data_IF_469214335365
#
_entry.id   IF_469214335365
#
_cell.length_a   1.000
_cell.length_b   1.000
_cell.length_c   1.000
_cell.angle_alpha   90.00
_cell.angle_beta   90.00
_cell.angle_gamma   90.00
#
_symmetry.space_group_name_H-M   'P 1'
#
loop_
_entity.id
_entity.type
_entity.pdbx_description
1 polymer ?
#
# COMPACT_ATOMS: atom_id res chain seq x y z
N UNK A 1 10.08 41.05 20.25
CA UNK A 1 10.82 40.63 19.37
C UNK A 1 9.88 40.46 18.12
N UNK A 2 10.08 40.94 16.72
CA UNK A 2 9.31 40.62 15.70
C UNK A 2 10.29 39.53 15.09
N UNK A 3 9.25 37.97 15.08
CA UNK A 3 9.53 37.29 14.37
C UNK A 3 9.69 37.05 12.60
N UNK A 4 10.56 36.52 12.66
CA UNK A 4 10.49 36.72 10.78
C UNK A 4 9.79 35.70 10.23
N UNK A 5 9.48 35.69 8.76
CA UNK A 5 8.48 34.66 8.53
C UNK A 5 9.10 33.35 8.17
N UNK A 6 10.23 33.27 8.05
CA UNK A 6 10.99 32.11 8.49
C UNK A 6 11.09 31.20 9.55
N UNK A 7 11.77 31.94 10.79
CA UNK A 7 11.35 31.67 12.03
C UNK A 7 9.66 30.95 12.19
N UNK A 8 8.76 31.64 12.04
CA UNK A 8 7.30 31.34 11.80
C UNK A 8 7.32 29.69 11.31
N UNK A 9 7.51 29.73 10.04
CA UNK A 9 7.96 28.10 9.46
C UNK A 9 8.48 27.34 10.01
N UNK A 10 9.68 27.81 10.53
CA UNK A 10 10.13 26.77 11.57
C UNK A 10 9.46 26.39 12.46
N UNK A 11 9.22 27.19 13.41
CA UNK A 11 8.49 26.72 14.66
C UNK A 11 7.49 25.77 13.84
N UNK A 12 6.63 26.18 13.11
CA UNK A 12 5.65 25.56 12.41
C UNK A 12 5.76 23.65 12.69
N UNK A 13 6.98 23.83 11.68
CA UNK A 13 7.64 22.13 11.48
C UNK A 13 8.00 21.42 12.84
N UNK A 14 8.36 22.43 13.70
CA UNK A 14 8.77 22.17 14.67
C UNK A 14 7.92 21.79 15.70
N UNK A 15 6.72 22.20 15.92
CA UNK A 15 5.06 21.87 16.41
C UNK A 15 4.09 20.64 15.73
N UNK A 16 4.93 20.35 14.64
CA UNK A 16 4.15 18.92 13.34
C UNK A 16 5.00 18.12 14.07
N UNK A 17 6.25 18.36 14.26
CA UNK A 17 7.18 16.73 14.76
C UNK A 17 6.82 16.55 16.26
N UNK A 18 6.47 17.43 17.20
CA UNK A 18 6.15 17.43 18.49
C UNK A 18 4.55 16.69 18.19
N UNK A 19 3.69 17.45 17.46
CA UNK A 19 2.20 16.38 17.36
C UNK A 19 2.62 15.27 16.88
N UNK A 20 3.38 14.68 15.90
CA UNK A 20 3.68 13.68 15.52
C UNK A 20 4.29 12.26 16.49
N UNK A 21 5.63 12.95 17.72
CA UNK A 21 5.81 11.97 18.85
C UNK A 21 4.72 11.88 19.87
N UNK A 22 3.48 12.92 20.09
CA UNK A 22 2.81 12.68 20.97
C UNK A 22 1.81 11.69 20.36
N UNK A 23 1.74 12.07 19.40
CA UNK A 23 0.51 10.71 18.27
C UNK A 23 1.59 9.39 18.42
N UNK A 24 2.82 9.17 18.17
CA UNK A 24 3.23 7.93 17.91
C UNK A 24 3.31 7.41 19.72
N UNK A 25 3.51 7.93 20.34
CA UNK A 25 3.38 7.61 21.96
C UNK A 25 2.30 6.40 22.06
N UNK A 26 1.01 7.21 21.34
CA UNK A 26 -0.27 6.96 21.54
C UNK A 26 -0.53 5.85 20.82
N UNK A 27 -0.11 6.00 19.40
CA UNK A 27 -0.12 4.26 18.60
C UNK A 27 0.61 3.03 19.28
N UNK A 28 1.61 3.40 20.09
CA UNK A 28 2.45 2.51 20.71
C UNK A 28 1.68 1.63 22.00
N UNK A 29 1.36 2.68 22.75
CA UNK A 29 0.12 2.34 23.71
C UNK A 29 -1.02 1.33 23.06
N UNK A 30 -1.84 1.95 22.31
CA UNK A 30 -2.85 1.65 21.47
C UNK A 30 -2.65 0.53 21.34
N UNK A 31 -1.70 -0.32 20.59
CA UNK A 31 -0.68 -1.59 20.17
C UNK A 31 -0.58 -2.92 21.37
N UNK A 32 -0.30 -2.03 22.03
CA UNK A 32 -0.32 -3.24 23.63
C UNK A 32 -1.66 -2.88 23.76
N UNK A 33 -2.28 -2.49 23.80
CA UNK A 33 -3.58 -2.78 24.06
C UNK A 33 -4.66 -3.79 23.60
N UNK A 34 -4.42 -3.78 21.78
CA UNK A 34 -5.11 -4.35 20.58
C UNK A 34 -4.41 -5.43 20.95
N UNK A 35 -3.18 -5.75 21.14
CA UNK A 35 -2.33 -6.96 21.12
C UNK A 35 -3.07 -7.71 22.23
N UNK A 36 -3.01 -7.18 23.55
CA UNK A 36 -3.79 -8.09 25.07
C UNK A 36 -5.57 -8.24 24.88
N UNK A 37 -5.80 -7.63 23.69
CA UNK A 37 -7.65 -7.79 23.35
C UNK A 37 -7.59 -8.88 22.31
N UNK A 38 -6.86 -8.52 21.23
CA UNK A 38 -6.89 -9.45 20.07
C UNK A 38 -7.08 -11.16 20.74
N UNK A 39 -7.64 -12.12 19.73
CA UNK A 39 -7.84 -13.22 20.31
C UNK A 39 -7.24 -14.31 18.94
N UNK A 40 -7.35 -13.53 17.95
CA UNK A 40 -6.49 -14.10 16.51
C UNK A 40 -5.23 -14.27 16.50
N UNK A 41 -4.55 -15.17 16.50
CA UNK A 41 -3.07 -15.13 16.20
C UNK A 41 -2.74 -14.30 15.89
N UNK A 42 -3.04 -14.91 14.29
CA UNK A 42 -2.04 -13.67 12.83
C UNK A 42 -2.67 -12.66 13.49
N UNK A 43 -3.72 -12.20 13.49
CA UNK A 43 -3.65 -10.41 13.92
C UNK A 43 -2.93 -10.19 14.67
N UNK A 44 -2.68 -11.38 15.89
CA UNK A 44 -1.72 -10.66 17.08
C UNK A 44 0.05 -10.59 16.94
N UNK A 45 0.06 -11.66 15.98
CA UNK A 45 1.57 -11.51 15.53
C UNK A 45 1.71 -10.10 14.24
N UNK A 46 1.25 -9.94 13.34
CA UNK A 46 1.03 -8.80 12.78
C UNK A 46 1.12 -7.62 13.55
N UNK A 47 0.25 -7.22 14.58
CA UNK A 47 0.49 -6.09 15.51
C UNK A 47 1.74 -6.44 16.33
N UNK A 48 1.74 -7.14 16.95
CA UNK A 48 3.75 -7.29 17.41
C UNK A 48 4.99 -6.60 16.77
N UNK A 49 4.75 -7.12 15.02
CA UNK A 49 6.18 -6.82 14.91
C UNK A 49 5.60 -4.92 14.52
N UNK A 50 4.07 -4.29 13.77
CA UNK A 50 3.81 -3.06 13.86
C UNK A 50 3.78 -2.80 15.37
N UNK A 51 3.77 -3.18 16.31
CA UNK A 51 4.37 -2.41 18.00
C UNK A 51 6.18 -2.21 17.49
N UNK A 52 6.62 -3.14 17.54
CA UNK A 52 7.90 -3.25 17.39
C UNK A 52 8.55 -2.29 16.17
N UNK A 53 8.41 -2.00 15.20
CA UNK A 53 8.56 -0.84 14.08
C UNK A 53 8.39 0.48 14.96
N UNK A 54 6.58 0.24 15.45
CA UNK A 54 6.60 1.83 15.48
C UNK A 54 7.37 1.92 17.08
N UNK A 55 7.96 1.26 17.97
CA UNK A 55 9.24 1.83 18.84
C UNK A 55 10.29 2.17 18.26
N UNK A 56 10.56 1.66 17.08
CA UNK A 56 11.94 2.13 16.07
C UNK A 56 11.43 3.28 16.10
N UNK A 57 10.42 3.85 15.26
CA UNK A 57 9.76 4.92 14.87
C UNK A 57 10.15 6.10 15.63
N UNK A 58 10.03 5.83 17.29
CA UNK A 58 9.89 6.52 18.02
C UNK A 58 11.59 7.42 18.80
N UNK A 59 12.32 6.30 18.12
CA UNK A 59 13.70 6.70 18.15
C UNK A 59 14.42 7.57 17.05
N UNK A 60 13.53 7.42 15.56
CA UNK A 60 13.72 8.03 14.55
C UNK A 60 12.85 9.42 14.97
N UNK A 61 11.84 9.79 15.54
CA UNK A 61 12.03 10.81 15.16
C UNK A 61 11.85 11.82 16.29
N UNK A 62 12.97 10.85 17.92
CA UNK A 62 13.56 11.66 18.85
C UNK A 62 14.78 12.23 18.03
N UNK A 63 15.23 11.77 17.23
CA UNK A 63 16.61 12.13 16.65
C UNK A 63 16.41 12.99 15.45
N UNK A 64 15.28 13.11 14.60
CA UNK A 64 14.88 14.16 13.55
C UNK A 64 14.90 15.23 14.39
N UNK A 65 13.84 15.26 16.15
CA UNK A 65 13.04 16.61 16.58
C UNK A 65 14.61 17.06 17.22
N UNK A 66 15.63 16.65 17.51
CA UNK A 66 16.95 16.77 17.81
C UNK A 66 17.74 17.66 17.10
N UNK A 67 18.01 16.55 15.90
CA UNK A 67 18.63 17.27 14.59
C UNK A 67 17.99 18.23 14.14
N UNK A 68 16.55 18.86 13.79
CA UNK A 68 15.90 19.95 13.23
C UNK A 68 16.45 21.17 14.39
N UNK A 69 16.39 20.63 15.46
CA UNK A 69 17.05 22.20 16.49
C UNK A 69 16.33 23.27 16.54
N UNK A 70 15.07 23.20 16.56
CA UNK A 70 14.07 24.36 16.58
C UNK A 70 13.30 23.47 18.06
N UNK A 71 13.54 23.95 19.15
CA UNK A 71 12.33 23.75 20.14
C UNK A 71 11.00 24.06 20.03
N UNK A 72 9.67 23.06 19.97
CA UNK A 72 8.66 22.84 19.67
C UNK A 72 7.74 22.59 20.63
N UNK A 73 6.66 22.40 20.96
CA UNK A 73 5.62 21.98 21.77
C UNK A 73 4.32 21.27 20.72
N UNK A 74 4.20 19.99 21.33
CA UNK A 74 2.79 19.77 20.90
C UNK A 74 1.31 20.85 20.77
N UNK A 75 0.74 20.41 20.10
CA UNK A 75 -0.84 21.19 20.36
C UNK A 75 -1.65 21.17 21.59
N UNK A 76 -2.05 22.36 21.89
CA UNK A 76 -2.90 21.61 23.46
C UNK A 76 -4.02 20.74 22.87
N UNK A 77 -4.75 20.88 21.21
CA UNK A 77 -5.43 20.43 21.04
C UNK A 77 -5.35 18.84 20.76
N UNK A 78 -3.98 18.17 20.39
CA UNK A 78 -3.54 17.56 19.98
C UNK A 78 -3.13 16.90 21.57
N UNK A 79 -3.20 17.71 22.20
CA UNK A 79 -2.49 16.28 23.88
C UNK A 79 -4.51 15.82 24.39
N UNK A 80 -5.17 16.90 24.04
CA UNK A 80 -6.59 16.63 24.62
C UNK A 80 -7.41 15.31 24.20
N UNK A 81 -6.72 15.53 22.52
CA UNK A 81 -7.27 14.36 21.36
C UNK A 81 -6.66 13.22 22.08
N UNK A 82 -5.60 13.34 22.34
CA UNK A 82 -4.29 12.26 22.84
C UNK A 82 -5.12 11.29 24.13
N UNK A 83 -5.33 12.44 24.91
CA UNK A 83 -6.16 12.23 26.40
C UNK A 83 -7.32 11.15 26.23
N UNK A 84 -8.25 11.71 25.47
CA UNK A 84 -9.34 11.53 24.92
C UNK A 84 -9.51 9.94 24.24
N UNK A 85 -8.37 9.57 23.48
CA UNK A 85 -8.29 8.32 22.72
C UNK A 85 -7.91 7.15 23.53
N UNK A 86 -6.95 7.88 24.07
CA UNK A 86 -6.30 6.67 25.48
C UNK A 86 -7.44 6.49 26.04
N UNK A 87 -8.51 7.39 27.11
CA UNK A 87 -9.32 6.60 27.06
C UNK A 87 -10.29 5.34 26.82
N UNK A 88 -10.98 6.06 25.72
CA UNK A 88 -11.70 5.19 24.36
C UNK A 88 -11.04 3.49 24.50
N UNK A 89 -9.89 3.70 24.06
CA UNK A 89 -8.85 2.35 23.64
C UNK A 89 -9.18 1.60 24.88
N UNK A 90 -8.80 2.38 26.37
CA UNK A 90 -8.30 1.38 27.62
C UNK A 90 -9.99 1.12 28.09
N UNK A 91 -10.86 1.63 27.53
CA UNK A 91 -12.11 1.64 28.44
C UNK A 91 -13.35 0.24 27.25
N UNK A 92 -14.23 0.54 27.99
CA UNK A 92 -15.31 -0.94 27.21
C UNK A 92 -16.34 0.05 26.35
N UNK A 93 -16.45 1.11 26.30
CA UNK A 93 -17.43 1.72 25.08
C UNK A 93 -17.28 1.62 23.96
N UNK A 94 -15.79 1.12 23.60
CA UNK A 94 -15.53 0.87 22.28
C UNK A 94 -15.49 -1.05 21.67
N UNK A 95 -15.99 -1.66 21.05
CA UNK A 95 -15.70 -2.70 20.81
C UNK A 95 -14.55 -3.13 20.47
N UNK A 96 -13.93 -3.89 19.56
CA UNK A 96 -13.15 -4.58 19.29
C UNK A 96 -12.56 -3.81 17.98
N UNK A 97 -13.43 -4.34 17.03
CA UNK A 97 -13.48 -3.16 15.86
C UNK A 97 -13.33 -1.88 15.94
N UNK A 98 -14.15 -1.49 16.64
CA UNK A 98 -14.11 0.34 17.10
C UNK A 98 -12.32 0.53 17.36
N UNK A 99 -12.23 -0.18 18.15
CA UNK A 99 -10.75 0.17 18.53
C UNK A 99 -9.76 -0.21 17.45
N UNK A 100 -9.49 -1.15 16.53
CA UNK A 100 -9.15 -1.36 15.45
C UNK A 100 -9.35 0.25 14.52
N UNK A 101 -10.66 0.78 14.14
CA UNK A 101 -10.52 1.57 13.42
C UNK A 101 -10.00 2.67 14.16
N UNK A 102 -10.70 3.17 15.66
CA UNK A 102 -10.02 4.29 15.74
C UNK A 102 -8.39 4.58 15.68
N UNK A 103 -7.34 3.24 15.89
CA UNK A 103 -6.05 3.07 15.54
C UNK A 103 -5.57 3.16 14.27
N UNK A 104 -6.35 2.82 13.02
CA UNK A 104 -6.21 2.87 11.52
C UNK A 104 -5.95 4.15 11.65
N UNK A 105 -7.80 5.50 12.05
CA UNK A 105 -7.04 6.71 11.85
C UNK A 105 -6.15 7.42 12.81
N UNK A 106 -5.67 7.06 13.32
CA UNK A 106 -4.76 7.94 14.20
C UNK A 106 -2.97 7.63 13.14
N UNK A 107 -3.09 5.85 12.83
CA UNK A 107 -2.15 5.64 11.95
C UNK A 107 -1.91 6.62 10.36
N UNK A 108 -3.21 6.86 10.14
CA UNK A 108 -3.63 7.69 8.94
C UNK A 108 -3.29 9.02 9.29
N UNK A 109 -3.55 9.73 10.18
CA UNK A 109 -3.00 10.77 10.57
C UNK A 109 -1.79 11.41 10.26
N UNK A 110 -1.07 10.17 11.00
CA UNK A 110 0.39 10.11 11.20
C UNK A 110 1.22 10.61 9.92
N UNK A 111 0.39 9.04 9.03
CA UNK A 111 0.97 9.57 7.52
C UNK A 111 1.12 10.22 6.92
N UNK A 112 -0.54 11.09 6.69
CA UNK A 112 -0.40 12.51 6.54
C UNK A 112 0.13 13.06 6.85
N UNK A 113 0.63 13.86 8.53
CA UNK A 113 1.81 14.63 8.91
C UNK A 113 2.97 14.74 8.58
N UNK A 114 3.47 13.32 8.54
CA UNK A 114 4.71 13.16 7.85
C UNK A 114 5.17 13.25 7.05
N UNK A 115 4.13 12.91 5.65
CA UNK A 115 4.52 13.65 4.52
C UNK A 115 4.06 15.02 4.17
N UNK A 116 3.20 15.56 4.91
CA UNK A 116 3.50 16.97 4.82
C UNK A 116 4.62 17.84 5.80
N UNK A 117 4.89 17.50 6.89
CA UNK A 117 6.44 17.82 6.99
C UNK A 117 7.48 17.74 6.01
N UNK A 118 7.84 16.06 5.81
CA UNK A 118 8.60 16.16 4.47
C UNK A 118 8.09 17.31 3.53
N UNK A 119 7.48 17.73 3.03
CA UNK A 119 6.94 18.34 1.93
C UNK A 119 7.30 19.68 2.11
N UNK A 120 7.16 20.42 3.62
CA UNK A 120 7.22 21.58 3.74
C UNK A 120 8.49 21.78 4.15
N UNK A 121 9.57 20.62 4.22
CA UNK A 121 10.79 21.00 4.64
C UNK A 121 11.76 21.24 3.58
N UNK A 122 11.27 20.30 2.29
CA UNK A 122 11.74 20.69 0.97
C UNK A 122 11.77 22.14 0.35
N UNK A 123 10.25 23.25 0.87
CA UNK A 123 10.01 24.37 1.00
C UNK A 123 11.04 25.07 0.95
N UNK A 124 11.33 25.44 2.71
CA UNK A 124 11.92 26.00 3.99
C UNK A 124 13.21 26.50 3.52
N UNK A 125 14.21 25.22 3.51
CA UNK A 125 15.55 24.92 2.85
C UNK A 125 16.26 23.87 3.08
N UNK A 126 17.28 23.37 2.60
CA UNK A 126 18.02 22.18 2.44
C UNK A 126 18.84 22.00 3.20
N UNK A 127 19.21 22.63 4.52
CA UNK A 127 19.50 22.69 6.00
C UNK A 127 18.34 21.46 6.38
N UNK A 128 17.17 21.92 6.27
CA UNK A 128 15.53 22.06 7.26
C UNK A 128 15.67 20.09 6.28
N UNK A 129 15.23 20.23 4.87
CA UNK A 129 15.09 18.77 4.27
C UNK A 129 16.33 17.46 4.74
N UNK A 130 17.92 17.85 4.85
CA UNK A 130 18.78 16.86 5.49
C UNK A 130 18.25 16.44 7.28
N UNK A 131 17.77 17.65 7.56
CA UNK A 131 17.33 17.30 9.14
C UNK A 131 16.15 16.55 9.32
N UNK A 132 15.30 16.28 8.01
CA UNK A 132 13.58 15.91 8.41
C UNK A 132 13.92 14.01 7.32
N UNK A 133 15.26 14.50 6.43
CA UNK A 133 14.90 13.12 5.61
C UNK A 133 14.63 11.62 6.61
N UNK A 134 15.51 11.62 7.73
CA UNK A 134 14.92 10.54 8.15
C UNK A 134 13.78 10.24 8.52
N UNK A 135 12.66 10.77 8.45
CA UNK A 135 11.48 11.03 8.86
C UNK A 135 10.66 9.96 7.49
N UNK A 136 11.54 10.00 6.66
CA UNK A 136 11.17 8.86 5.47
C UNK A 136 10.90 7.65 5.35
N UNK A 137 11.41 6.87 6.99
CA UNK A 137 11.65 5.23 7.20
C UNK A 137 10.36 5.44 8.24
N UNK A 138 9.70 6.48 8.83
CA UNK A 138 8.65 5.91 9.51
C UNK A 138 7.69 6.47 8.67
N UNK A 139 7.54 7.19 7.28
CA UNK A 139 6.41 7.55 6.72
C UNK A 139 6.15 6.16 5.82
N UNK A 140 7.38 5.74 5.42
CA UNK A 140 7.26 4.19 4.66
C UNK A 140 6.48 2.62 5.48
N UNK A 141 7.17 3.03 6.79
CA UNK A 141 6.62 1.65 7.65
C UNK A 141 5.12 1.90 8.33
N UNK A 142 4.83 3.19 8.43
CA UNK A 142 3.00 3.63 8.80
C UNK A 142 2.46 3.39 7.65
N UNK A 143 3.20 3.85 6.39
CA UNK A 143 2.24 3.46 4.96
C UNK A 143 2.08 1.59 5.24
N UNK A 144 2.74 1.03 5.25
CA UNK A 144 2.58 -0.62 5.09
C UNK A 144 1.85 -1.23 6.61
N UNK A 145 2.13 -0.37 7.61
CA UNK A 145 1.22 -0.68 8.56
C UNK A 145 -0.67 -0.47 8.51
N UNK A 146 -0.85 0.66 7.43
CA UNK A 146 -2.02 1.34 7.40
C UNK A 146 -2.55 0.00 6.14
N UNK A 147 -1.96 -0.37 5.22
CA UNK A 147 -2.66 -1.39 4.40
C UNK A 147 -2.84 -2.95 5.19
N UNK A 148 -1.85 -3.53 6.22
CA UNK A 148 -2.22 -4.22 6.79
C UNK A 148 -3.31 -3.73 7.82
N UNK A 149 -3.68 -2.80 8.21
CA UNK A 149 -4.88 -2.16 9.10
C UNK A 149 -6.26 -2.51 8.33
N UNK A 150 -6.01 -1.98 7.02
CA UNK A 150 -7.54 -2.60 5.92
C UNK A 150 -7.83 -3.86 6.13
N UNK A 151 -6.60 -4.70 6.20
CA UNK A 151 -7.19 -6.11 5.94
C UNK A 151 -7.81 -6.66 7.50
N UNK A 152 -6.76 -6.19 8.35
CA UNK A 152 -7.53 -6.70 9.69
C UNK A 152 -8.78 -6.05 10.13
N UNK A 153 -9.35 -5.33 9.63
CA UNK A 153 -10.66 -4.66 10.06
C UNK A 153 -11.51 -4.84 9.34
N UNK A 154 -11.53 -5.71 8.01
CA UNK A 154 -12.06 -6.33 6.94
C UNK A 154 -12.60 -7.58 8.28
N UNK A 155 -11.58 -8.48 8.55
CA UNK A 155 -11.62 -9.58 9.53
C UNK A 155 -12.04 -9.35 10.66
N UNK A 156 -12.09 -8.74 11.50
CA UNK A 156 -12.75 -8.30 12.59
C UNK A 156 -14.17 -7.38 12.21
N UNK A 157 -14.39 -6.90 11.40
CA UNK A 157 -15.49 -5.65 11.46
C UNK A 157 -16.94 -7.11 10.34
N UNK A 158 -16.30 -8.21 9.93
CA UNK A 158 -16.77 -9.08 9.24
C UNK A 158 -17.67 -9.65 10.34
N UNK A 159 -16.34 -10.54 11.26
CA UNK A 159 -16.82 -11.01 12.47
C UNK A 159 -17.64 -10.39 13.16
N UNK A 160 -17.53 -9.13 13.47
CA UNK A 160 -18.16 -8.42 14.46
C UNK A 160 -19.75 -8.24 13.92
N UNK A 161 -20.28 -8.13 12.76
CA UNK A 161 -21.46 -7.88 11.96
C UNK A 161 -21.85 -9.19 11.51
N UNK A 162 -21.08 -9.91 11.20
CA UNK A 162 -22.36 -11.59 11.23
C UNK A 162 -21.36 -12.41 11.95
N UNK A 163 -20.55 -12.64 12.57
CA UNK A 163 -20.29 -13.84 13.27
C UNK A 163 -19.56 -14.83 12.90
N UNK A 164 -18.99 -14.72 11.66
CA UNK A 164 -18.64 -14.94 10.79
C UNK A 164 -17.03 -14.65 10.00
N UNK A 165 -15.89 -15.83 9.33
CA UNK A 165 -15.12 -14.64 8.88
C UNK A 165 -15.08 -14.35 7.21
N UNK A 166 -14.79 -13.59 6.85
CA UNK A 166 -14.72 -12.74 5.72
C UNK A 166 -14.42 -14.41 4.27
N UNK A 167 -14.80 -13.81 3.12
CA UNK A 167 -14.17 -14.62 2.26
C UNK A 167 -13.19 -14.28 1.49
N UNK A 168 -11.83 -14.48 2.35
CA UNK A 168 -10.94 -14.30 1.80
C UNK A 168 -10.42 -15.11 0.61
N UNK A 169 -10.74 -15.60 -0.14
CA UNK A 169 -10.66 -16.10 -1.64
C UNK A 169 -10.10 -15.15 -2.18
N UNK A 170 -9.08 -14.98 -3.02
CA UNK A 170 -8.12 -14.11 -3.86
C UNK A 170 -8.83 -13.29 -4.94
N UNK A 171 -10.24 -14.19 -4.77
CA UNK A 171 -10.90 -13.12 -6.23
C UNK A 171 -12.31 -12.18 -5.45
N UNK A 172 -12.41 -12.54 -3.98
CA UNK A 172 -13.33 -11.70 -3.10
C UNK A 172 -12.45 -10.65 -3.08
N UNK A 173 -11.37 -10.58 -2.39
CA UNK A 173 -10.58 -9.43 -2.30
C UNK A 173 -9.93 -8.67 -3.25
N UNK A 174 -9.57 -8.98 -4.46
CA UNK A 174 -9.13 -8.50 -5.68
C UNK A 174 -10.39 -7.86 -6.36
N UNK A 175 -11.89 -8.04 -6.09
CA UNK A 175 -13.12 -7.36 -6.36
C UNK A 175 -13.43 -6.26 -4.97
N UNK A 176 -12.91 -6.62 -3.90
CA UNK A 176 -12.95 -5.20 -3.04
C UNK A 176 -12.22 -4.09 -3.58
N UNK A 177 -10.96 -4.54 -4.01
CA UNK A 177 -9.98 -3.81 -4.19
C UNK A 177 -10.18 -2.67 -5.21
N UNK A 178 -10.86 -3.41 -6.69
CA UNK A 178 -11.22 -2.26 -7.79
C UNK A 178 -12.61 -1.84 -7.30
N UNK A 179 -13.69 -2.06 -6.38
CA UNK A 179 -14.56 -1.48 -5.65
C UNK A 179 -14.03 -0.16 -4.87
N UNK A 180 -13.38 -0.27 -4.41
CA UNK A 180 -12.66 0.94 -3.44
C UNK A 180 -12.31 1.73 -4.46
N UNK A 181 -11.55 1.62 -5.77
CA UNK A 181 -11.03 2.40 -6.56
C UNK A 181 -11.69 2.92 -7.77
N UNK A 182 -12.31 2.50 -8.08
CA UNK A 182 -13.41 2.54 -9.13
C UNK A 182 -14.81 3.59 -8.63
N UNK A 183 -14.74 3.49 -7.49
CA UNK A 183 -16.31 4.02 -6.58
C UNK A 183 -17.56 3.56 -7.07
N UNK A 184 -17.87 2.60 -7.66
CA UNK A 184 -18.94 2.31 -8.37
C UNK A 184 -19.31 1.08 -7.53
N UNK A 185 -19.65 1.04 -6.39
CA UNK A 185 -20.29 0.51 -5.35
C UNK A 185 -21.37 -0.89 -6.41
N UNK A 186 -21.38 -1.56 -6.56
CA UNK A 186 -22.36 -2.35 -7.74
C UNK A 186 -23.02 -2.69 -9.08
N UNK A 187 -22.09 -1.36 -9.84
CA UNK A 187 -21.98 -1.53 -11.18
C UNK A 187 -21.00 -2.78 -11.98
N UNK A 188 -20.12 -2.90 -11.45
CA UNK A 188 -19.34 -4.40 -11.83
C UNK A 188 -19.88 -5.95 -11.81
N UNK A 189 -21.09 -5.54 -10.95
CA UNK A 189 -21.81 -6.79 -10.25
C UNK A 189 -22.54 -6.69 -11.67
N UNK A 190 -23.33 -5.89 -12.78
CA UNK A 190 -24.35 -5.88 -13.48
C UNK A 190 -23.61 -5.79 -14.61
N UNK A 191 -22.76 -5.44 -14.77
CA UNK A 191 -21.66 -5.70 -16.44
C UNK A 191 -21.34 -7.14 -16.90
N UNK A 192 -21.79 -7.71 -17.81
CA UNK A 192 -21.16 -9.10 -18.31
C UNK A 192 -19.61 -8.84 -17.92
N UNK A 193 -19.13 -10.10 -18.10
CA UNK A 193 -17.10 -9.86 -18.61
C UNK A 193 -17.36 -9.38 -19.95
N UNK A 194 -18.16 -8.75 -20.80
CA UNK A 194 -17.97 -8.90 -22.13
C UNK A 194 -17.84 -6.84 -22.13
N UNK A 195 -18.03 -6.39 -20.83
CA UNK A 195 -18.85 -5.33 -20.83
C UNK A 195 -17.44 -4.59 -20.50
N UNK A 196 -16.73 -5.16 -19.82
CA UNK A 196 -14.96 -4.78 -19.10
C UNK A 196 -14.35 -3.95 -20.21
N UNK A 197 -13.39 -2.37 -19.62
CA UNK A 197 -12.69 -1.32 -20.22
C UNK A 197 -11.49 -2.37 -19.70
N UNK A 198 -10.50 -1.55 -21.01
CA UNK A 198 -8.87 -2.05 -20.47
C UNK A 198 -8.60 -1.51 -19.27
N UNK A 199 -8.70 -0.30 -19.10
CA UNK A 199 -8.39 -0.13 -17.45
C UNK A 199 -8.73 -0.80 -16.15
N UNK A 200 -10.32 -1.40 -16.43
CA UNK A 200 -10.47 -2.20 -15.57
C UNK A 200 -10.17 -3.19 -15.83
N UNK A 201 -9.94 -3.92 -16.63
CA UNK A 201 -9.15 -4.93 -16.60
C UNK A 201 -7.30 -5.13 -16.39
N UNK A 202 -6.92 -4.31 -16.39
CA UNK A 202 -5.74 -3.74 -15.94
C UNK A 202 -5.65 -3.51 -14.57
N UNK A 203 -6.39 -2.81 -13.91
CA UNK A 203 -6.47 -3.01 -12.67
C UNK A 203 -6.88 -4.17 -11.31
N UNK A 204 -7.40 -4.94 -12.08
CA UNK A 204 -7.79 -6.31 -11.31
C UNK A 204 -6.80 -7.12 -11.71
N UNK A 205 -5.94 -7.15 -12.81
CA UNK A 205 -4.47 -7.41 -12.75
C UNK A 205 -3.69 -6.80 -11.19
N UNK A 206 -3.66 -5.73 -11.57
CA UNK A 206 -2.90 -5.18 -10.45
C UNK A 206 -3.10 -5.66 -8.63
N UNK A 207 -4.24 -5.49 -8.77
CA UNK A 207 -5.25 -5.85 -7.26
C UNK A 207 -4.80 -7.12 -7.23
N UNK A 208 -5.14 -7.88 -7.94
CA UNK A 208 -4.83 -9.34 -7.82
C UNK A 208 -2.98 -9.44 -7.39
N UNK A 209 -2.34 -9.03 -8.09
CA UNK A 209 -0.83 -9.44 -8.01
C UNK A 209 -0.51 -8.86 -6.29
N UNK A 210 -1.16 -7.41 -6.17
CA UNK A 210 -1.17 -6.55 -5.02
C UNK A 210 -1.52 -7.63 -3.98
N UNK A 211 -2.96 -8.51 -3.82
CA UNK A 211 -3.42 -9.38 -3.01
C UNK A 211 -2.23 -10.05 -2.54
N UNK A 212 -1.33 -10.92 -3.81
CA UNK A 212 -0.68 -12.40 -3.68
C UNK A 212 0.70 -11.81 -2.73
N UNK A 213 1.32 -10.45 -3.02
CA UNK A 213 2.11 -10.11 -2.72
C UNK A 213 1.61 -10.04 -0.72
N UNK A 214 0.90 -9.59 -0.46
CA UNK A 214 0.55 -9.20 1.12
C UNK A 214 0.69 -10.68 1.32
N UNK A 215 0.32 -11.41 0.26
CA UNK A 215 -0.12 -12.87 1.57
C UNK A 215 1.38 -13.83 1.43
N UNK A 216 2.08 -13.35 0.72
CA UNK A 216 3.76 -14.33 0.69
C UNK A 216 4.50 -12.90 1.86
N UNK A 217 4.11 -11.86 2.10
CA UNK A 217 4.56 -11.24 3.52
C UNK A 217 3.96 -11.67 4.58
N UNK A 218 2.67 -12.16 4.82
CA UNK A 218 2.30 -12.52 5.79
C UNK A 218 2.08 -13.86 6.54
N UNK A 219 3.22 -14.85 5.45
CA UNK A 219 3.01 -16.73 5.76
C UNK A 219 4.66 -16.93 5.87
N UNK A 220 5.01 -17.41 6.77
CA UNK A 220 6.10 -18.21 6.43
C UNK A 220 5.96 -19.90 6.29
N UNK A 221 4.72 -20.33 5.81
CA UNK A 221 4.52 -21.62 5.22
C UNK A 221 5.40 -21.51 3.48
N UNK A 222 6.58 -21.82 3.31
CA UNK A 222 7.59 -22.37 2.32
C UNK A 222 6.29 -22.83 1.15
N UNK A 223 5.41 -23.71 1.37
CA UNK A 223 4.55 -24.44 0.57
C UNK A 223 3.48 -22.82 0.32
N UNK A 224 2.86 -22.18 0.53
CA UNK A 224 2.07 -21.39 0.71
C UNK A 224 2.84 -20.29 -0.13
N UNK A 225 3.79 -19.91 0.46
CA UNK A 225 4.81 -18.94 -0.67
C UNK A 225 4.79 -19.27 -1.88
N UNK A 226 5.39 -20.43 -2.43
CA UNK A 226 5.50 -21.55 -3.11
C UNK A 226 4.48 -21.03 -4.34
N UNK A 227 3.35 -21.43 -3.90
CA UNK A 227 2.09 -21.46 -4.64
C UNK A 227 2.19 -20.31 -5.08
N UNK A 228 1.46 -19.47 -4.12
CA UNK A 228 1.44 -17.62 -4.26
C UNK A 228 2.51 -17.27 -5.21
N UNK A 229 3.39 -17.11 -5.15
CA UNK A 229 5.02 -16.86 -5.92
C UNK A 229 4.21 -17.40 -7.39
N UNK A 230 4.03 -18.77 -7.49
CA UNK A 230 4.13 -19.46 -8.83
C UNK A 230 2.67 -18.67 -9.56
N UNK A 231 1.51 -18.29 -8.71
CA UNK A 231 0.93 -17.48 -9.09
C UNK A 231 1.33 -15.97 -9.87
N UNK A 232 1.98 -15.52 -8.72
CA UNK A 232 2.35 -14.41 -9.00
C UNK A 232 3.23 -13.87 -10.56
N UNK A 233 4.56 -14.73 -10.61
CA UNK A 233 5.34 -15.44 -12.10
C UNK A 233 4.20 -15.53 -13.01
N UNK A 234 2.92 -16.56 -12.78
CA UNK A 234 2.05 -16.29 -14.46
C UNK A 234 1.47 -15.37 -14.84
N UNK A 235 0.80 -14.38 -13.58
CA UNK A 235 0.30 -13.05 -13.89
C UNK A 235 0.74 -12.18 -14.37
N UNK A 236 2.06 -11.42 -13.66
CA UNK A 236 2.94 -10.69 -14.60
C UNK A 236 3.57 -11.00 -15.87
N UNK A 237 4.20 -11.72 -15.87
CA UNK A 237 4.06 -12.55 -16.98
C UNK A 237 3.41 -12.16 -18.47
N UNK A 238 1.76 -12.70 -18.27
CA UNK A 238 0.90 -13.10 -19.24
C UNK A 238 0.22 -11.03 -19.10
N UNK A 239 0.11 -10.37 -17.97
CA UNK A 239 0.02 -8.70 -18.06
C UNK A 239 1.11 -8.28 -18.72
N UNK A 240 2.57 -8.41 -18.45
CA UNK A 240 3.17 -7.54 -19.31
C UNK A 240 3.08 -7.64 -20.94
N UNK A 241 2.98 -9.00 -20.99
CA UNK A 241 3.06 -9.63 -22.23
C UNK A 241 1.88 -9.23 -23.07
N UNK A 242 1.16 -8.86 -22.75
CA UNK A 242 -0.75 -8.17 -23.41
C UNK A 242 -0.50 -6.42 -23.24
N UNK A 243 0.00 -6.24 -22.19
CA UNK A 243 0.43 -5.01 -22.09
C UNK A 243 1.29 -4.17 -23.42
N UNK A 244 2.76 -4.61 -23.74
CA UNK A 244 3.50 -4.80 -24.44
C UNK A 244 3.00 -5.23 -26.09
N UNK A 245 2.39 -6.25 -26.20
CA UNK A 245 1.82 -6.37 -27.47
C UNK A 245 0.30 -5.16 -27.80
N UNK A 246 -0.75 -4.97 -26.71
CA UNK A 246 -1.79 -4.63 -27.42
C UNK A 246 -1.76 -2.81 -26.68
N UNK A 247 -1.48 -2.69 -25.23
CA UNK A 247 -1.86 -1.28 -24.57
C UNK A 247 -0.35 -0.80 -25.05
N UNK A 248 0.39 -0.97 -24.72
CA UNK A 248 1.22 -0.03 -25.18
C UNK A 248 1.55 0.82 -26.77
N UNK A 249 1.30 -0.15 -27.11
CA UNK A 249 1.37 0.49 -29.13
C UNK A 249 0.36 1.08 -29.02
N UNK A 250 -0.49 0.70 -28.67
CA UNK A 250 -2.03 1.34 -28.63
C UNK A 250 -2.02 3.04 -28.36
N UNK A 251 -1.14 3.62 -26.98
CA UNK A 251 -1.46 4.46 -26.29
C UNK A 251 -0.42 5.45 -26.61
N UNK A 252 1.35 4.54 -27.21
CA UNK A 252 2.05 5.34 -27.38
C UNK A 252 2.21 6.94 -28.65
N UNK A 253 1.06 7.25 -29.19
CA UNK A 253 0.82 8.71 -29.88
C UNK A 253 0.68 9.72 -28.64
N UNK A 254 0.08 8.74 -27.58
CA UNK A 254 -0.38 9.89 -26.40
C UNK A 254 0.13 10.08 -24.92
N UNK A 255 1.20 8.67 -24.75
CA UNK A 255 2.03 8.42 -24.34
C UNK A 255 3.47 8.73 -24.87
N UNK A 256 4.35 9.57 -23.79
CA UNK A 256 5.56 9.39 -24.65
C UNK A 256 6.62 8.44 -23.99
N UNK A 257 6.04 8.38 -22.80
CA UNK A 257 7.34 7.18 -21.76
C UNK A 257 7.01 5.87 -21.69
N UNK A 258 6.08 5.19 -23.22
CA UNK A 258 6.32 3.88 -23.63
C UNK A 258 7.41 3.15 -23.25
N UNK A 259 8.53 3.88 -23.64
CA UNK A 259 9.75 3.02 -23.91
C UNK A 259 9.77 2.40 -22.38
N UNK A 260 9.58 3.56 -21.33
CA UNK A 260 10.14 3.45 -19.95
C UNK A 260 9.39 2.39 -19.36
N UNK A 261 8.13 2.15 -19.54
CA UNK A 261 7.40 0.59 -19.09
C UNK A 261 7.80 -0.31 -19.39
N UNK A 262 8.72 -0.31 -20.98
CA UNK A 262 8.85 -1.59 -21.42
C UNK A 262 9.94 -1.84 -21.12
N UNK A 263 10.77 -0.80 -20.38
CA UNK A 263 12.35 -0.96 -19.38
C UNK A 263 12.10 -1.53 -18.04
N UNK A 264 11.02 -1.17 -17.49
CA UNK A 264 10.46 -1.59 -16.20
C UNK A 264 10.02 -3.19 -15.95
N UNK A 265 9.10 -3.49 -17.17
CA UNK A 265 8.59 -4.59 -17.31
C UNK A 265 9.60 -5.84 -17.47
N UNK A 266 10.81 -5.39 -18.47
CA UNK A 266 11.81 -5.99 -19.06
C UNK A 266 12.28 -6.35 -17.60
N UNK A 267 12.83 -5.64 -16.67
CA UNK A 267 13.42 -5.12 -15.34
C UNK A 267 12.54 -6.37 -14.26
N UNK A 268 11.37 -6.29 -14.32
CA UNK A 268 10.66 -7.36 -13.50
C UNK A 268 10.47 -8.55 -13.93
N UNK A 269 10.32 -8.66 -15.12
CA UNK A 269 10.65 -9.92 -15.90
C UNK A 269 11.78 -10.77 -15.65
N UNK A 270 13.07 -9.88 -15.59
CA UNK A 270 14.64 -10.44 -14.88
C UNK A 270 14.34 -11.11 -13.55
N UNK A 271 14.14 -10.27 -12.53
CA UNK A 271 13.27 -10.31 -11.04
C UNK A 271 12.93 -11.70 -11.01
N UNK A 272 11.53 -11.48 -12.12
CA UNK A 272 10.95 -13.24 -11.59
C UNK A 272 11.72 -14.57 -12.28
N UNK A 273 12.41 -14.31 -13.17
CA UNK A 273 13.56 -15.32 -13.09
C UNK A 273 14.29 -15.55 -12.14
N UNK A 274 15.16 -14.48 -11.24
CA UNK A 274 15.87 -14.57 -10.13
C UNK A 274 15.35 -15.43 -9.04
N UNK A 275 14.17 -14.56 -8.62
CA UNK A 275 13.10 -14.93 -7.39
C UNK A 275 12.82 -16.59 -7.78
N UNK A 276 12.90 -17.06 -8.85
CA UNK A 276 12.18 -18.55 -9.23
C UNK A 276 12.96 -19.25 -9.23
N UNK A 277 14.58 -19.20 -9.41
CA UNK A 277 15.29 -19.63 -8.93
C UNK A 277 15.92 -19.95 -7.48
N UNK A 278 15.56 -19.10 -6.62
CA UNK A 278 15.78 -19.12 -4.78
C UNK A 278 14.86 -20.09 -3.99
N UNK A 279 15.01 -20.40 -3.01
CA UNK A 279 13.86 -21.41 -2.31
C UNK A 279 13.07 -20.98 -1.50
N UNK A 280 11.74 -20.75 -1.79
CA UNK A 280 10.69 -20.18 -0.68
C UNK A 280 11.35 -20.40 0.84
N UNK A 281 11.71 -21.35 1.15
CA UNK A 281 11.82 -21.37 2.75
C UNK A 281 13.31 -20.26 2.87
N UNK A 282 14.15 -20.06 2.21
CA UNK A 282 15.12 -18.92 2.21
C UNK A 282 14.59 -17.68 2.51
N UNK A 283 15.51 -16.66 3.70
CA UNK A 283 15.29 -15.19 3.61
C UNK A 283 15.24 -14.38 2.42
N UNK A 284 16.85 -14.66 1.63
CA UNK A 284 16.68 -14.01 0.67
C UNK A 284 15.28 -14.09 -0.67
N UNK A 285 14.45 -14.98 -0.34
CA UNK A 285 13.37 -15.42 -0.93
C UNK A 285 12.48 -14.44 -0.94
N UNK A 286 12.29 -13.85 0.47
CA UNK A 286 10.62 -12.89 1.21
C UNK A 286 11.37 -11.34 0.65
N UNK A 287 12.81 -11.45 0.70
CA UNK A 287 13.52 -10.10 0.17
C UNK A 287 13.48 -9.91 -0.63
N UNK A 288 13.71 -10.66 -2.09
CA UNK A 288 13.91 -10.37 -3.60
C UNK A 288 12.17 -10.09 -3.85
N UNK A 289 11.35 -10.97 -3.14
CA UNK A 289 9.74 -10.73 -2.94
C UNK A 289 9.56 -9.02 -3.38
N UNK A 290 9.74 -8.39 -1.99
CA UNK A 290 9.47 -7.33 -1.69
C UNK A 290 10.28 -6.34 -2.46
N UNK A 291 11.46 -6.42 -3.14
CA UNK A 291 12.08 -5.70 -4.00
C UNK A 291 11.38 -5.76 -5.19
N UNK A 292 11.01 -6.62 -5.98
CA UNK A 292 9.46 -6.91 -7.06
C UNK A 292 8.42 -6.28 -6.77
N UNK A 293 7.60 -6.46 -5.48
CA UNK A 293 6.32 -6.22 -4.90
C UNK A 293 6.97 -4.36 -5.06
N UNK A 294 8.31 -3.51 -4.96
CA UNK A 294 8.29 -2.13 -5.06
C UNK A 294 8.59 -1.65 -6.17
N UNK A 295 8.82 -2.92 -7.19
CA UNK A 295 8.86 -2.10 -8.32
C UNK A 295 7.85 -2.28 -9.15
N UNK A 296 6.98 -3.47 -9.12
CA UNK A 296 5.91 -3.41 -9.48
C UNK A 296 4.55 -2.29 -8.80
N UNK A 297 4.71 -2.17 -7.63
CA UNK A 297 3.84 -0.64 -7.50
C UNK A 297 4.28 0.51 -7.55
N UNK A 298 5.47 0.37 -7.82
CA UNK A 298 6.26 2.70 -8.80
C UNK A 298 5.20 1.83 -10.11
N UNK A 299 5.59 1.21 -10.66
CA UNK A 299 5.17 1.20 -12.51
C UNK A 299 3.41 1.50 -12.76
N UNK A 300 3.05 0.69 -11.63
CA UNK A 300 1.62 0.13 -11.20
C UNK A 300 1.19 1.54 -11.24
N UNK A 301 1.82 2.74 -10.35
CA UNK A 301 1.24 3.58 -9.78
C UNK A 301 1.21 5.08 -11.15
N UNK A 302 3.00 4.53 -12.00
CA UNK A 302 3.16 5.33 -13.10
C UNK A 302 1.71 5.48 -14.27
N UNK A 303 1.73 4.07 -14.55
CA UNK A 303 0.25 3.15 -15.31
C UNK A 303 -0.92 4.17 -15.10
N UNK A 304 -1.58 3.81 -13.39
CA UNK A 304 -2.87 4.06 -12.92
C UNK A 304 -2.86 6.03 -13.07
N UNK A 305 -2.16 6.54 -12.86
CA UNK A 305 -2.14 7.68 -12.83
C UNK A 305 -1.92 8.24 -13.99
N UNK A 306 -1.32 8.22 -14.57
CA UNK A 306 -0.83 9.05 -16.12
C UNK A 306 -0.94 8.09 -17.49
N UNK A 307 -1.18 7.18 -17.53
CA UNK A 307 -1.34 6.35 -19.06
C UNK A 307 -2.71 6.24 -18.87
N UNK A 308 -3.27 5.91 -17.97
CA UNK A 308 -5.11 5.83 -18.24
C UNK A 308 -5.69 7.03 -18.28
N UNK A 309 -5.06 8.36 -17.83
CA UNK A 309 -5.61 9.24 -17.98
C UNK A 309 -5.68 9.50 -19.55
N UNK A 310 -4.35 9.44 -20.41
CA UNK A 310 -4.47 9.29 -21.67
C UNK A 310 -5.55 8.04 -22.48
N UNK A 311 -5.51 6.70 -21.85
CA UNK A 311 -6.70 5.83 -22.79
C UNK A 311 -7.52 6.71 -22.44
N UNK A 312 -7.98 7.58 -21.18
CA UNK A 312 -9.47 8.11 -20.98
C UNK A 312 -10.03 9.31 -22.27
N UNK A 313 -8.82 10.36 -22.30
CA UNK A 313 -8.64 10.95 -23.00
C UNK A 313 -8.74 11.21 -24.59
N UNK A 314 -8.46 9.58 -24.85
CA UNK A 314 -8.18 9.35 -26.61
C UNK A 314 -9.00 8.13 -27.23
N UNK A 315 -9.64 7.33 -26.34
CA UNK A 315 -10.20 6.65 -26.68
C UNK A 315 -11.21 6.06 -26.06
N UNK A 316 -12.76 5.63 -27.38
CA UNK A 316 -13.67 5.60 -26.48
C UNK A 316 -14.14 4.66 -26.11
N UNK A 317 -14.93 4.71 -25.44
CA UNK A 317 -15.54 3.28 -24.81
C UNK A 317 -15.52 2.27 -25.30
N UNK A 318 -16.37 2.07 -26.97
CA UNK A 318 -15.96 0.97 -27.43
C UNK A 318 -14.37 0.54 -27.92
N UNK A 319 -13.51 1.51 -27.98
CA UNK A 319 -12.51 1.14 -28.48
C UNK A 319 -11.68 0.32 -27.13
N UNK A 320 -12.01 1.16 -25.57
CA UNK A 320 -11.26 0.76 -24.66
C UNK A 320 -11.71 -1.02 -24.57
N UNK A 321 -13.30 -1.01 -24.62
CA UNK A 321 -13.34 -2.68 -24.81
C UNK A 321 -12.63 -3.71 -25.48
N UNK A 322 -12.77 -3.04 -26.91
CA UNK A 322 -11.96 -4.00 -27.85
C UNK A 322 -10.74 -4.60 -27.24
N UNK A 323 -10.21 -3.13 -27.14
CA UNK A 323 -8.50 -3.14 -26.67
C UNK A 323 -8.41 -4.71 -24.99
N UNK A 324 -9.55 -4.08 -24.22
CA UNK A 324 -9.76 -4.76 -23.12
C UNK A 324 -9.69 -6.78 -23.78
N UNK A 325 -10.49 -7.29 -24.76
CA UNK A 325 -10.72 -7.99 -25.77
C UNK A 325 -9.71 -8.77 -25.93
N UNK A 326 -8.99 -7.98 -26.81
CA UNK A 326 -7.37 -8.36 -27.28
C UNK A 326 -6.25 -8.41 -26.23
N UNK A 327 -6.36 -7.91 -25.30
CA UNK A 327 -5.67 -8.01 -23.96
C UNK A 327 -5.56 -9.46 -23.09
N UNK A 328 -7.08 -9.55 -23.17
CA UNK A 328 -8.05 -11.01 -22.71
C UNK A 328 -7.18 -11.92 -23.33
N UNK A 329 -7.51 -12.05 -24.95
CA UNK A 329 -6.82 -13.45 -25.77
C UNK A 329 -5.39 -13.05 -25.60
N UNK A 330 -4.84 -12.25 -25.90
CA UNK A 330 -2.88 -12.00 -25.80
C UNK A 330 -3.00 -13.08 -24.54
N UNK A 331 -3.25 -12.52 -23.52
CA UNK A 331 -3.02 -13.52 -22.17
C UNK A 331 -3.37 -14.92 -21.66
N UNK A 332 -4.77 -15.07 -22.50
CA UNK A 332 -5.07 -16.85 -22.51
C UNK A 332 -3.75 -17.51 -23.44
N UNK A 333 -3.19 -17.08 -24.90
CA UNK A 333 -2.87 -17.35 -25.47
C UNK A 333 -1.36 -17.57 -25.03
N UNK A 334 -0.79 -16.53 -23.77
CA UNK A 334 0.50 -16.69 -23.94
C UNK A 334 0.38 -17.81 -22.48
N UNK A 335 -0.34 -17.71 -21.45
CA UNK A 335 -0.66 -19.08 -20.58
C UNK A 335 -0.67 -20.39 -21.08
N UNK A 336 -1.42 -20.27 -22.70
CA UNK A 336 -1.63 -21.61 -23.15
C UNK A 336 0.03 -22.12 -23.30
N UNK A 337 0.69 -21.16 -23.72
CA UNK A 337 2.34 -21.23 -24.22
C UNK A 337 3.16 -22.00 -23.05
N UNK A 338 3.44 -21.00 -22.31
CA UNK A 338 3.31 -21.44 -20.46
C UNK A 338 3.26 -22.83 -20.45
N UNK A 339 2.17 -22.88 -19.96
CA UNK A 339 1.46 -24.23 -19.54
C UNK A 339 2.35 -25.61 -20.76
N UNK A 340 2.29 -25.31 -22.34
CA UNK A 340 3.03 -26.16 -22.87
C UNK A 340 4.56 -26.25 -22.61
N UNK A 341 4.99 -25.45 -22.07
CA UNK A 341 6.69 -25.21 -21.94
C UNK A 341 7.01 -25.98 -20.48
N UNK A 342 6.18 -26.18 -19.80
CA UNK A 342 5.99 -27.03 -18.79
C UNK A 342 5.87 -28.57 -18.61
N UNK A 343 5.52 -28.37 -19.44
CA UNK A 343 5.42 -30.29 -20.23
C UNK A 343 6.41 -30.90 -20.86
#
# INVERSE_FOLDING_TARGET
>A
MVSTLDDTKRLAIAGALEDMKAIQNLIIENEQTLIGQCADQEICDRLRDMHRDDQKNMGVLDTVIVQYGVKGQPKQTVLEMVEKVRKLMSGSDLTLFEKFAQHELLKHGQVMKGLLVHKAAQVVGADIEAAITPLNTVNFENRAHQEQLKGILEIVGVRELTGKDPDQGIWARVQDAIAAFTGVAGSVVTRTKADMNIQELIRMDHAKVNTLFGEIQSTDDPQKIQEFFGQIYKDLSAHSEAEEQIVYPAVRPYYKDTQELYQEQAEMKQMLEQIKALSPASPSFKEQVKQLMDAVMHHVRQEESEMFAKINDNFSEEQQEQMATEFKTVKAQFMEKMAASMK
#
